data_IF_974866501497
#
_entry.id   IF_974866501497
#
_cell.length_a   1.000
_cell.length_b   1.000
_cell.length_c   1.000
_cell.angle_alpha   90.00
_cell.angle_beta   90.00
_cell.angle_gamma   90.00
#
_symmetry.space_group_name_H-M   'P 1'
#
loop_
_entity.id
_entity.type
_entity.pdbx_description
1 polymer ?
#
# COMPACT_ATOMS: atom_id res chain seq x y z
N UNK A 1 4.73 -16.63 -5.73
CA UNK A 1 4.92 -17.15 -7.50
C UNK A 1 6.14 -18.07 -7.34
N UNK A 2 7.48 -17.56 -8.10
CA UNK A 2 8.24 -18.39 -8.33
C UNK A 2 9.11 -19.33 -7.42
N UNK A 3 9.23 -18.38 -5.57
CA UNK A 3 9.77 -19.21 -4.69
C UNK A 3 8.74 -20.03 -4.19
N UNK A 4 7.16 -20.12 -4.52
CA UNK A 4 6.77 -20.81 -3.67
C UNK A 4 5.81 -22.15 -5.10
N UNK A 5 6.13 -22.16 -5.93
CA UNK A 5 5.69 -22.79 -7.02
C UNK A 5 6.88 -23.86 -7.50
N UNK A 6 8.26 -23.13 -7.11
CA UNK A 6 9.47 -24.00 -7.84
C UNK A 6 9.30 -23.93 -9.03
N UNK A 7 8.79 -23.67 -10.02
CA UNK A 7 8.41 -22.78 -11.79
C UNK A 7 8.92 -21.82 -11.97
N UNK A 8 9.92 -21.21 -12.85
CA UNK A 8 9.72 -19.42 -13.05
C UNK A 8 8.99 -19.48 -13.84
N UNK A 9 8.15 -18.54 -13.50
CA UNK A 9 7.65 -17.50 -14.33
C UNK A 9 7.70 -16.95 -15.91
N UNK A 10 7.62 -17.67 -17.17
CA UNK A 10 8.30 -16.90 -18.65
C UNK A 10 7.72 -16.20 -18.75
N UNK A 11 6.49 -15.45 -18.55
CA UNK A 11 5.49 -14.80 -19.27
C UNK A 11 4.14 -14.07 -18.45
N UNK A 12 3.74 -13.39 -17.89
CA UNK A 12 2.60 -12.68 -17.56
C UNK A 12 1.66 -12.43 -18.21
N UNK A 13 0.62 -14.08 -18.19
CA UNK A 13 -0.65 -13.38 -18.98
C UNK A 13 -1.68 -11.95 -18.08
N UNK A 14 -2.30 -10.88 -18.84
CA UNK A 14 -3.10 -10.20 -17.87
C UNK A 14 -4.23 -9.56 -18.19
N UNK A 15 -5.33 -9.06 -17.37
CA UNK A 15 -6.49 -9.10 -17.95
C UNK A 15 -7.39 -7.68 -16.55
N UNK A 16 -8.05 -7.05 -16.84
CA UNK A 16 -9.40 -5.88 -16.55
C UNK A 16 -8.73 -4.95 -17.11
N UNK A 17 -9.68 -3.67 -16.25
CA UNK A 17 -9.55 -2.14 -16.87
C UNK A 17 -8.12 -1.92 -16.79
N UNK A 18 -7.24 -2.03 -16.11
CA UNK A 18 -5.99 -1.27 -15.71
C UNK A 18 -5.14 -1.58 -17.25
N UNK A 19 -4.90 -2.94 -17.37
CA UNK A 19 -4.65 -3.17 -18.89
C UNK A 19 -4.68 -2.68 -20.33
N UNK A 20 -5.38 -1.68 -20.14
CA UNK A 20 -6.07 -0.55 -21.33
C UNK A 20 -5.03 0.10 -21.41
N UNK A 21 -4.27 0.65 -20.11
CA UNK A 21 -2.80 1.51 -20.82
C UNK A 21 -0.96 0.84 -20.73
N UNK A 22 -1.14 1.42 -21.59
CA UNK A 22 -0.22 0.73 -22.63
C UNK A 22 1.21 0.93 -21.72
N UNK A 23 1.12 2.19 -20.78
CA UNK A 23 2.44 2.36 -20.15
C UNK A 23 2.69 1.51 -19.16
N UNK A 24 1.26 1.17 -18.16
CA UNK A 24 1.02 0.19 -17.02
C UNK A 24 1.56 -0.61 -17.13
N UNK A 25 1.74 -1.33 -19.08
CA UNK A 25 1.36 -2.45 -19.45
C UNK A 25 3.46 -2.85 -19.28
N UNK A 26 3.89 -1.83 -20.08
CA UNK A 26 5.19 -1.69 -20.61
C UNK A 26 6.14 -1.54 -19.29
N UNK A 27 5.88 -0.72 -18.49
CA UNK A 27 6.46 -0.63 -16.51
C UNK A 27 6.16 -1.89 -16.03
N UNK A 28 5.31 -2.99 -16.05
CA UNK A 28 5.06 -4.30 -15.90
C UNK A 28 5.99 -4.76 -16.46
N UNK A 29 6.63 -4.78 -17.92
CA UNK A 29 7.03 -5.81 -18.30
C UNK A 29 8.24 -5.55 -17.88
N UNK A 30 8.60 -4.17 -18.07
CA UNK A 30 10.04 -3.64 -17.58
C UNK A 30 10.59 -3.86 -16.22
N UNK A 31 9.56 -4.10 -14.97
CA UNK A 31 9.72 -4.40 -14.26
C UNK A 31 9.88 -5.83 -13.58
N UNK A 32 9.00 -6.69 -13.94
CA UNK A 32 9.50 -8.12 -14.22
C UNK A 32 10.58 -8.85 -15.20
N UNK A 33 10.64 -8.23 -15.85
CA UNK A 33 11.81 -8.92 -17.21
C UNK A 33 10.98 -9.58 -17.69
N UNK A 34 10.21 -9.99 -17.83
CA UNK A 34 9.41 -11.16 -18.67
C UNK A 34 8.40 -10.32 -19.31
N UNK A 35 8.02 -10.87 -20.91
CA UNK A 35 6.98 -10.76 -21.87
C UNK A 35 5.87 -10.36 -20.55
N UNK A 36 4.52 -9.32 -21.49
CA UNK A 36 3.73 -9.62 -20.65
C UNK A 36 2.35 -9.13 -21.75
N UNK A 37 1.93 -10.41 -21.58
CA UNK A 37 0.81 -10.74 -22.90
C UNK A 37 -1.03 -10.38 -22.38
N UNK A 38 -1.18 -9.56 -23.21
CA UNK A 38 -2.82 -8.59 -22.99
C UNK A 38 -3.53 -8.97 -23.89
N UNK A 39 -4.26 -9.63 -23.74
CA UNK A 39 -5.53 -10.19 -24.91
C UNK A 39 -6.16 -8.91 -25.38
N UNK A 40 -6.65 -8.67 -26.52
CA UNK A 40 -7.35 -7.34 -27.16
C UNK A 40 -8.73 -7.43 -26.62
N UNK A 41 -9.26 -8.39 -26.52
CA UNK A 41 -10.59 -8.63 -25.57
C UNK A 41 -10.26 -8.83 -23.96
N UNK A 42 -10.87 -7.77 -23.69
CA UNK A 42 -10.71 -6.91 -21.62
C UNK A 42 -11.45 -7.99 -21.20
N UNK A 43 -12.39 -8.23 -21.42
CA UNK A 43 -13.74 -9.14 -20.55
C UNK A 43 -12.84 -11.13 -20.07
N UNK A 44 -11.50 -11.09 -20.29
CA UNK A 44 -11.61 -12.86 -20.14
C UNK A 44 -12.22 -13.46 -19.19
N UNK A 45 -12.27 -12.55 -18.37
CA UNK A 45 -13.82 -13.54 -16.80
C UNK A 45 -14.70 -14.10 -17.84
N UNK A 46 -15.66 -13.36 -18.49
CA UNK A 46 -16.74 -14.10 -19.22
C UNK A 46 -16.31 -14.90 -19.94
N UNK A 47 -15.69 -14.84 -20.74
CA UNK A 47 -15.33 -15.41 -22.01
C UNK A 47 -14.87 -16.81 -21.07
N UNK A 48 -14.06 -16.76 -20.71
CA UNK A 48 -13.71 -18.10 -19.24
C UNK A 48 -14.75 -19.09 -19.48
N UNK A 49 -16.05 -18.32 -18.13
CA UNK A 49 -17.23 -18.99 -18.21
C UNK A 49 -17.97 -19.73 -19.29
N UNK A 50 -17.97 -18.65 -20.30
CA UNK A 50 -18.51 -18.67 -21.96
C UNK A 50 -17.43 -20.22 -22.77
N UNK A 51 -16.46 -20.09 -22.23
CA UNK A 51 -15.93 -21.26 -22.80
C UNK A 51 -16.13 -22.65 -21.92
N UNK A 52 -16.30 -22.40 -20.81
CA UNK A 52 -16.45 -24.02 -19.82
C UNK A 52 -18.26 -24.25 -19.89
N UNK A 53 -18.85 -23.24 -20.04
CA UNK A 53 -20.10 -23.61 -20.62
C UNK A 53 -20.23 -24.45 -21.57
N UNK A 54 -19.84 -23.56 -23.06
CA UNK A 54 -20.07 -24.23 -24.21
C UNK A 54 -19.37 -25.31 -24.60
N UNK A 55 -18.36 -26.24 -23.64
CA UNK A 55 -17.55 -27.05 -23.82
C UNK A 55 -18.45 -28.34 -23.29
N UNK A 56 -18.75 -28.19 -22.28
CA UNK A 56 -19.95 -28.80 -21.24
C UNK A 56 -20.63 -30.04 -21.89
N UNK A 57 -20.81 -31.34 -21.36
CA UNK A 57 -21.32 -32.55 -21.78
C UNK A 57 -22.38 -32.23 -22.05
N UNK A 58 -23.42 -32.46 -23.03
CA UNK A 58 -24.89 -32.28 -23.45
C UNK A 58 -24.90 -30.53 -24.78
N UNK A 59 -24.05 -29.63 -24.13
CA UNK A 59 -24.01 -28.34 -25.22
C UNK A 59 -23.22 -28.58 -26.32
N UNK A 60 -21.93 -28.38 -25.96
CA UNK A 60 -20.96 -29.63 -27.07
C UNK A 60 -20.92 -28.39 -28.23
N UNK A 61 -21.30 -26.71 -28.23
CA UNK A 61 -21.20 -25.84 -29.00
C UNK A 61 -19.65 -25.51 -29.31
N UNK A 62 -19.24 -25.39 -28.20
CA UNK A 62 -17.57 -24.78 -28.73
C UNK A 62 -16.32 -26.56 -28.46
N UNK A 63 -15.38 -27.05 -29.04
CA UNK A 63 -14.15 -27.76 -29.15
C UNK A 63 -13.31 -26.81 -28.65
N UNK A 64 -12.99 -26.67 -27.36
CA UNK A 64 -11.52 -26.10 -26.40
C UNK A 64 -10.58 -26.65 -27.35
N UNK A 65 -10.21 -27.72 -28.14
CA UNK A 65 -8.82 -28.48 -28.99
C UNK A 65 -8.56 -27.54 -30.23
N UNK A 66 -9.98 -27.23 -30.92
CA UNK A 66 -9.87 -26.31 -32.39
C UNK A 66 -10.31 -25.03 -32.16
N UNK A 67 -10.22 -24.36 -31.00
CA UNK A 67 -10.79 -22.80 -31.19
C UNK A 67 -9.10 -21.76 -31.44
N UNK A 68 -9.95 -21.30 -31.95
CA UNK A 68 -8.41 -20.15 -32.81
C UNK A 68 -7.96 -19.16 -31.35
N UNK A 69 -6.54 -19.06 -31.54
CA UNK A 69 -6.15 -18.35 -30.26
C UNK A 69 -6.87 -16.28 -30.38
N UNK A 70 -7.11 -16.45 -29.42
CA UNK A 70 -7.73 -14.88 -28.99
C UNK A 70 -6.16 -14.12 -29.75
N UNK A 71 -7.12 -12.48 -30.25
CA UNK A 71 -5.83 -11.71 -30.62
C UNK A 71 -4.92 -11.15 -29.56
N UNK A 72 -3.61 -10.95 -29.31
CA UNK A 72 -3.07 -10.42 -28.37
C UNK A 72 -1.59 -9.31 -28.38
N UNK A 73 -1.64 -8.64 -27.89
CA UNK A 73 -0.51 -7.37 -27.85
C UNK A 73 0.53 -8.19 -26.92
N UNK A 74 1.26 -7.84 -27.07
CA UNK A 74 2.58 -8.53 -26.16
C UNK A 74 4.14 -7.56 -26.16
N UNK A 75 4.02 -7.17 -25.15
CA UNK A 75 4.57 -6.04 -24.13
C UNK A 75 6.31 -6.48 -23.45
N UNK A 76 7.48 -6.36 -24.40
CA UNK A 76 8.38 -6.56 -24.25
C UNK A 76 9.37 -6.08 -22.79
N UNK A 77 10.69 -6.51 -22.14
CA UNK A 77 11.22 -5.76 -21.40
C UNK A 77 11.82 -4.62 -21.87
N UNK A 78 12.09 -3.26 -22.20
CA UNK A 78 12.96 -2.47 -22.55
C UNK A 78 13.81 -1.68 -21.97
N UNK A 79 14.24 -2.19 -20.95
CA UNK A 79 15.14 -1.69 -19.73
C UNK A 79 16.44 -2.83 -19.49
N UNK A 80 17.42 -2.38 -19.10
CA UNK A 80 18.49 -3.36 -18.80
C UNK A 80 17.99 -4.05 -17.23
N UNK A 81 18.49 -5.54 -17.19
CA UNK A 81 18.49 -5.92 -15.78
C UNK A 81 19.32 -4.74 -14.28
N UNK A 82 20.18 -4.39 -14.30
CA UNK A 82 20.69 -3.44 -13.45
C UNK A 82 19.64 -1.94 -13.90
N UNK A 83 19.22 -1.53 -14.16
CA UNK A 83 18.65 -0.54 -14.44
C UNK A 83 16.66 -1.10 -13.52
N UNK A 84 16.14 -2.38 -14.06
CA UNK A 84 15.39 -2.81 -13.13
C UNK A 84 15.36 -2.86 -11.48
N UNK A 85 17.13 -3.05 -11.25
CA UNK A 85 16.84 -3.76 -9.74
C UNK A 85 17.07 -2.40 -9.20
N UNK A 86 17.77 -1.47 -10.02
CA UNK A 86 18.11 0.07 -8.88
C UNK A 86 16.52 0.46 -8.87
N UNK A 87 15.14 0.22 -9.84
CA UNK A 87 14.04 1.02 -9.82
C UNK A 87 13.43 0.23 -8.68
N UNK A 88 13.45 -1.49 -8.55
CA UNK A 88 12.75 -1.78 -7.55
C UNK A 88 13.77 -1.62 -5.94
N UNK A 89 14.76 -1.66 -5.55
CA UNK A 89 15.92 -1.27 -4.95
C UNK A 89 15.01 0.03 -3.97
N UNK A 90 14.43 1.07 -5.00
CA UNK A 90 14.57 2.17 -4.68
C UNK A 90 12.53 2.30 -4.10
N UNK A 91 11.73 1.28 -4.95
CA UNK A 91 10.73 0.84 -4.39
C UNK A 91 10.98 0.30 -3.07
N UNK A 92 11.39 -0.72 -2.78
CA UNK A 92 11.73 -1.56 -1.71
C UNK A 92 12.23 -0.56 -0.49
N UNK A 93 13.04 0.63 -0.58
CA UNK A 93 13.27 1.53 0.27
C UNK A 93 12.38 2.42 0.63
N UNK A 94 11.25 2.89 -0.12
CA UNK A 94 10.11 3.68 0.39
C UNK A 94 8.82 2.99 0.59
N UNK A 95 8.50 1.26 0.62
CA UNK A 95 8.05 0.96 1.42
C UNK A 95 8.80 0.44 3.19
N UNK A 96 9.50 0.56 3.18
CA UNK A 96 10.28 0.38 4.29
C UNK A 96 9.66 1.24 5.13
N UNK A 97 9.64 2.85 4.53
CA UNK A 97 9.79 3.77 5.15
C UNK A 97 8.28 4.25 5.24
N UNK A 98 7.31 3.75 4.53
CA UNK A 98 5.82 3.50 4.88
C UNK A 98 5.53 3.00 5.87
N UNK A 99 5.96 2.13 6.52
CA UNK A 99 5.13 1.50 7.55
C UNK A 99 5.26 2.34 9.01
N UNK A 100 4.42 2.13 9.94
CA UNK A 100 4.86 2.40 11.29
C UNK A 100 3.85 3.91 10.75
N UNK A 101 3.16 4.58 10.41
CA UNK A 101 2.35 5.61 10.05
C UNK A 101 1.33 5.77 11.20
N UNK A 102 0.51 4.70 11.09
CA UNK A 102 -0.68 4.98 11.93
C UNK A 102 -0.31 4.07 12.89
N UNK A 103 0.80 3.70 13.92
CA UNK A 103 1.20 3.25 14.75
C UNK A 103 0.22 4.47 16.30
N UNK A 104 -0.77 3.69 16.41
CA UNK A 104 -1.42 4.21 17.84
C UNK A 104 -0.91 4.01 19.10
N UNK A 105 0.41 4.92 19.33
CA UNK A 105 0.60 4.81 21.05
C UNK A 105 -0.07 3.78 22.02
N UNK A 106 -0.29 3.00 21.99
CA UNK A 106 -0.90 2.27 23.20
C UNK A 106 -0.36 2.43 24.74
N UNK A 107 0.66 3.21 25.26
CA UNK A 107 1.16 3.70 25.81
C UNK A 107 1.24 4.90 26.68
N UNK A 108 -0.09 5.53 25.99
CA UNK A 108 -0.48 7.04 26.12
C UNK A 108 -1.57 7.13 27.43
N UNK A 109 -2.23 6.19 27.93
CA UNK A 109 -3.10 6.36 29.17
C UNK A 109 -1.62 7.49 30.08
N UNK A 110 -1.67 8.42 29.35
CA UNK A 110 -1.47 9.55 30.96
C UNK A 110 -1.78 9.48 32.00
N UNK A 111 -1.28 8.85 32.95
CA UNK A 111 -2.21 9.09 34.45
C UNK A 111 -2.81 10.74 34.70
N UNK A 112 -3.29 11.11 35.45
CA UNK A 112 -3.86 11.84 35.86
C UNK A 112 -2.58 13.28 36.49
N UNK A 113 -1.86 12.34 37.29
CA UNK A 113 -1.06 12.84 37.71
C UNK A 113 -0.05 13.26 37.64
N UNK A 114 0.63 12.32 35.68
CA UNK A 114 1.47 12.46 34.95
C UNK A 114 1.56 14.04 34.23
N UNK A 115 -0.33 14.22 33.79
CA UNK A 115 0.03 15.28 33.21
C UNK A 115 0.13 16.44 33.97
N UNK A 116 -1.03 16.68 35.69
CA UNK A 116 -0.88 17.62 36.03
C UNK A 116 1.35 17.84 36.61
N UNK A 117 1.56 17.02 36.61
CA UNK A 117 3.27 17.28 37.02
C UNK A 117 3.58 17.53 35.94
N UNK A 118 3.72 17.00 34.49
CA UNK A 118 3.89 18.15 33.54
C UNK A 118 3.55 19.55 33.11
N UNK A 119 2.47 19.91 33.55
CA UNK A 119 1.79 21.27 33.50
C UNK A 119 2.54 21.86 34.44
N UNK A 120 2.47 21.49 35.82
CA UNK A 120 3.67 22.18 36.89
C UNK A 120 5.02 22.44 36.78
N UNK A 121 5.80 21.36 36.05
CA UNK A 121 7.15 21.44 35.25
C UNK A 121 7.65 22.53 34.44
N UNK A 122 6.03 22.53 33.45
CA UNK A 122 6.56 23.71 32.56
C UNK A 122 5.66 25.40 33.47
N UNK A 123 5.31 25.41 34.20
CA UNK A 123 5.58 26.70 34.44
C UNK A 123 6.63 27.03 35.34
N UNK A 124 7.64 28.20 34.87
CA UNK A 124 8.84 28.61 35.12
C UNK A 124 8.56 28.90 37.15
N UNK A 125 10.05 28.27 38.17
CA UNK A 125 9.12 28.49 39.71
C UNK A 125 9.10 29.88 39.64
N UNK A 126 9.14 31.04 39.45
CA UNK A 126 9.34 32.01 39.76
C UNK A 126 7.95 32.70 39.68
N UNK A 127 6.61 32.18 38.72
CA UNK A 127 5.77 32.35 39.03
C UNK A 127 4.84 31.25 39.87
N UNK A 128 5.10 30.55 40.69
CA UNK A 128 4.49 29.83 41.97
C UNK A 128 4.82 30.78 42.51
N UNK A 129 5.96 30.92 42.97
CA UNK A 129 6.44 31.78 44.22
C UNK A 129 5.83 33.17 43.98
N UNK A 130 5.75 34.04 43.10
CA UNK A 130 4.90 35.47 42.77
C UNK A 130 3.50 35.22 43.04
N UNK A 131 3.22 33.89 42.72
CA UNK A 131 1.79 33.81 43.02
C UNK A 131 1.22 33.75 44.10
N UNK A 132 1.90 32.78 44.73
CA UNK A 132 1.70 32.37 46.37
C UNK A 132 2.21 33.74 47.25
N UNK A 133 3.22 34.28 47.09
CA UNK A 133 3.43 36.08 47.73
C UNK A 133 2.05 36.88 47.40
N UNK A 134 1.93 36.61 46.50
CA UNK A 134 0.28 37.64 46.13
C UNK A 134 -0.77 37.54 46.92
N UNK A 135 -1.36 36.05 47.14
CA UNK A 135 -2.42 35.21 47.80
C UNK A 135 -1.66 35.85 49.15
N UNK A 136 -1.07 35.48 49.52
CA UNK A 136 -0.52 35.92 51.15
C UNK A 136 -0.64 37.19 51.56
N UNK A 137 -0.37 38.11 50.48
CA UNK A 137 -0.53 39.72 51.08
C UNK A 137 -2.06 39.98 50.61
N UNK A 138 -2.60 39.28 49.54
CA UNK A 138 -4.32 39.43 49.68
C UNK A 138 -5.03 39.08 50.58
N UNK A 139 -4.74 37.36 51.17
CA UNK A 139 -5.31 37.10 52.76
C UNK A 139 -4.73 38.19 54.15
N UNK A 140 -3.64 38.77 54.20
CA UNK A 140 -3.07 39.50 54.85
C UNK A 140 -4.19 41.12 54.88
N UNK A 141 -4.41 41.14 53.56
CA UNK A 141 -5.41 42.81 53.42
C UNK A 141 -6.89 42.53 53.88
N UNK A 142 -6.82 41.26 53.37
CA UNK A 142 -8.54 41.00 54.40
C UNK A 142 -8.59 40.47 55.34
N UNK A 143 -7.60 40.47 56.06
CA UNK A 143 -7.57 40.11 58.21
C UNK A 143 -7.68 41.70 58.32
N UNK A 144 -7.09 42.56 57.73
CA UNK A 144 -7.15 44.03 58.27
C UNK A 144 -8.29 44.83 57.94
N UNK A 145 -9.62 44.24 57.31
CA UNK A 145 -10.44 45.22 57.13
C UNK A 145 -11.57 44.49 57.63
#
# INVERSE_FOLDING_TARGET
>A
MNQDCGIPLTKLLVDGGMTANNYVMQLQADLCGIPVVRPLMTETTALGAAMAAGSAEGIGVWNLHEMTAVGCDTFKPSISEDERDVRYSRWKMAIERSFGWAYEDKDTEITEEEREQRILSSIPAGIFIITTLGLLMLAKQLDQS
#
